data_IF_569750565304
#
_entry.id   IF_569750565304
#
_cell.length_a   1.000
_cell.length_b   1.000
_cell.length_c   1.000
_cell.angle_alpha   90.00
_cell.angle_beta   90.00
_cell.angle_gamma   90.00
#
_symmetry.space_group_name_H-M   'P 1'
#
loop_
_entity.id
_entity.type
_entity.pdbx_description
1 polymer ?
#
# COMPACT_ATOMS: atom_id res chain seq x y z
N UNK A 1 2.27 37.09 -6.37
CA UNK A 1 1.06 36.13 -7.50
C UNK A 1 1.56 34.54 -7.36
N UNK A 2 0.57 34.08 -6.65
CA UNK A 2 0.61 33.03 -5.82
C UNK A 2 -0.12 31.94 -7.07
N UNK A 3 0.77 30.92 -7.54
CA UNK A 3 -0.06 30.53 -7.99
C UNK A 3 -0.31 29.15 -7.48
N UNK A 4 -1.85 28.96 -7.58
CA UNK A 4 -2.61 28.14 -6.35
C UNK A 4 -3.18 27.10 -7.74
N UNK A 5 -3.41 26.79 -8.75
CA UNK A 5 -4.28 26.13 -9.44
C UNK A 5 -3.77 25.01 -10.94
N UNK A 6 -2.63 24.59 -10.76
CA UNK A 6 -2.23 23.59 -11.36
C UNK A 6 -2.24 22.50 -10.92
N UNK A 7 -2.21 22.37 -9.29
CA UNK A 7 -1.33 20.93 -8.51
C UNK A 7 -2.90 19.81 -8.86
N UNK A 8 -4.03 20.46 -9.21
CA UNK A 8 -5.36 19.41 -8.97
C UNK A 8 -5.67 18.96 -10.94
N UNK A 9 -4.96 19.18 -11.78
CA UNK A 9 -5.26 19.19 -13.59
C UNK A 9 -4.60 17.38 -13.62
N UNK A 10 -5.36 16.31 -13.69
CA UNK A 10 -5.84 15.37 -13.66
C UNK A 10 -5.01 14.55 -12.31
N UNK A 11 -4.87 14.95 -11.54
CA UNK A 11 -5.39 14.04 -10.24
C UNK A 11 -6.94 13.16 -10.16
N UNK A 12 -6.60 12.25 -9.86
CA UNK A 12 -8.19 11.30 -9.52
C UNK A 12 -8.42 11.45 -8.31
N UNK A 13 -9.60 11.91 -7.76
CA UNK A 13 -9.90 11.71 -6.48
C UNK A 13 -10.30 10.01 -5.99
N UNK A 14 -9.20 9.90 -4.99
CA UNK A 14 -9.03 8.68 -4.82
C UNK A 14 -10.16 9.10 -3.29
N UNK A 15 -10.83 8.01 -2.39
CA UNK A 15 -11.13 7.86 -1.29
C UNK A 15 -9.88 7.90 -0.67
N UNK A 16 -10.45 8.17 1.20
CA UNK A 16 -9.64 7.63 1.88
C UNK A 16 -9.31 6.17 2.18
N UNK A 17 -9.95 5.42 1.93
CA UNK A 17 -9.66 3.84 1.78
C UNK A 17 -9.16 3.45 0.75
N UNK A 18 -9.13 4.42 -0.43
CA UNK A 18 -8.47 4.08 -1.71
C UNK A 18 -7.20 4.60 -1.01
N UNK A 19 -6.88 5.61 -0.73
CA UNK A 19 -5.39 5.80 -0.34
C UNK A 19 -4.83 4.61 0.62
N UNK A 20 -5.21 4.31 1.14
CA UNK A 20 -4.98 3.56 2.29
C UNK A 20 -4.62 2.11 1.87
N UNK A 21 -5.37 1.51 1.33
CA UNK A 21 -5.49 0.42 0.42
C UNK A 21 -4.11 0.52 -0.43
N UNK A 22 -4.02 1.71 -1.17
CA UNK A 22 -2.94 1.95 -2.39
C UNK A 22 -1.59 2.00 -1.32
N UNK A 23 -1.00 2.63 -0.28
CA UNK A 23 -0.01 2.80 0.42
C UNK A 23 0.14 1.58 0.91
N UNK A 24 -1.07 1.00 1.61
CA UNK A 24 -0.50 -0.29 1.86
C UNK A 24 -0.24 -1.56 1.32
N UNK A 25 -0.89 -1.68 0.36
CA UNK A 25 -0.09 -2.31 -1.08
C UNK A 25 0.73 -2.05 -1.58
N UNK A 26 1.15 -1.20 -1.64
CA UNK A 26 2.61 -0.52 -1.93
C UNK A 26 3.82 -0.95 -1.66
N UNK A 27 3.64 -1.01 -0.06
CA UNK A 27 5.00 -1.33 0.43
C UNK A 27 4.52 -3.27 1.40
N UNK A 28 3.61 -3.73 0.28
CA UNK A 28 3.64 -5.50 0.23
C UNK A 28 3.43 -6.07 -0.88
N UNK A 29 4.56 -7.39 -0.81
CA UNK A 29 5.13 -8.37 -2.03
C UNK A 29 3.47 -8.51 -2.56
N UNK A 30 2.99 -8.89 -2.12
CA UNK A 30 1.46 -9.64 -2.16
C UNK A 30 -0.05 -9.10 -1.98
N UNK A 31 -0.81 -9.21 -3.21
CA UNK A 31 -2.47 -9.07 -2.07
C UNK A 31 -2.76 -9.50 -0.98
N UNK A 32 -2.40 -10.98 -0.83
CA UNK A 32 -2.66 -11.75 -0.02
C UNK A 32 -1.92 -10.64 1.44
N UNK A 33 -0.79 -10.34 1.75
CA UNK A 33 -0.51 -10.03 2.13
C UNK A 33 -0.62 -8.27 2.77
N UNK A 34 -1.50 -8.16 1.70
CA UNK A 34 -1.57 -6.38 2.02
C UNK A 34 -3.50 -6.53 2.93
N UNK A 35 -4.19 -7.73 2.04
CA UNK A 35 -5.33 -7.86 2.75
C UNK A 35 -5.56 -7.65 3.93
N UNK A 36 -4.27 -9.03 4.57
CA UNK A 36 -4.20 -9.69 5.83
C UNK A 36 -3.62 -8.09 6.86
N UNK A 37 -3.07 -7.05 6.36
CA UNK A 37 -2.59 -5.73 6.79
C UNK A 37 -4.00 -4.73 7.42
N UNK A 38 -4.76 -4.84 5.85
CA UNK A 38 -5.98 -4.10 5.71
C UNK A 38 -7.19 -5.22 6.38
N UNK A 39 -7.14 -5.86 6.98
CA UNK A 39 -8.41 -6.54 7.65
C UNK A 39 -9.27 -6.97 6.85
N UNK A 40 -9.18 -7.06 5.26
CA UNK A 40 -10.02 -7.87 4.42
C UNK A 40 -9.68 -8.49 3.05
N UNK A 41 -10.63 -8.93 2.65
CA UNK A 41 -10.22 -10.37 1.44
C UNK A 41 -9.45 -9.81 0.80
N UNK A 42 -8.65 -10.89 -0.06
CA UNK A 42 -7.75 -10.65 -1.00
C UNK A 42 -8.68 -10.26 -2.05
N UNK A 43 -9.67 -10.58 -2.55
CA UNK A 43 -10.35 -10.20 -3.58
C UNK A 43 -11.27 -8.57 -3.03
N UNK A 44 -11.07 -8.13 -1.99
CA UNK A 44 -11.15 -6.70 -1.69
C UNK A 44 -10.64 -5.70 -1.98
N UNK A 45 -8.83 -6.56 -2.24
CA UNK A 45 -8.18 -5.72 -2.60
C UNK A 45 -8.09 -5.04 -3.68
N UNK A 46 -8.17 -6.62 -4.75
CA UNK A 46 -8.13 -6.35 -6.68
C UNK A 46 -9.08 -5.54 -6.48
N UNK A 47 -10.35 -5.27 -5.98
CA UNK A 47 -11.45 -4.76 -6.44
C UNK A 47 -11.12 -3.22 -6.43
N UNK A 48 -10.47 -2.72 -5.04
CA UNK A 48 -10.01 -1.65 -4.48
C UNK A 48 -8.82 -1.23 -5.70
N UNK A 49 -7.76 -1.80 -5.99
CA UNK A 49 -6.99 -1.34 -7.17
C UNK A 49 -7.56 -1.57 -8.49
N UNK A 50 -8.25 -2.40 -8.63
CA UNK A 50 -8.95 -2.16 -10.06
C UNK A 50 -9.48 -0.78 -10.17
N UNK A 51 -10.25 -0.37 -9.32
CA UNK A 51 -11.37 1.22 -9.08
C UNK A 51 -10.28 2.16 -9.00
N UNK A 52 -8.81 2.11 -8.34
CA UNK A 52 -7.89 3.06 -8.52
C UNK A 52 -7.53 3.35 -9.69
N UNK A 53 -7.30 2.09 -10.82
CA UNK A 53 -6.67 2.29 -11.57
C UNK A 53 -7.63 2.90 -12.94
N UNK A 54 -8.58 2.48 -12.98
CA UNK A 54 -10.14 3.19 -13.43
C UNK A 54 -10.12 4.27 -13.56
N UNK A 55 -9.93 4.92 -12.26
CA UNK A 55 -10.26 6.72 -12.00
C UNK A 55 -8.87 7.02 -12.24
N UNK A 56 -7.64 6.66 -12.39
CA UNK A 56 -6.29 7.18 -13.27
C UNK A 56 -6.55 6.89 -14.98
N UNK A 57 -6.90 5.87 -15.33
CA UNK A 57 -7.65 5.82 -16.55
C UNK A 57 -8.39 7.33 -16.79
N UNK A 58 -9.59 7.36 -16.31
CA UNK A 58 -10.21 8.24 -16.50
C UNK A 58 -9.69 9.91 -16.72
N UNK A 59 -9.21 10.00 -15.59
CA UNK A 59 -7.97 11.68 -16.04
C UNK A 59 -6.96 11.28 -16.59
N UNK A 60 -7.30 10.63 -18.20
CA UNK A 60 -6.11 10.60 -18.77
C UNK A 60 -4.85 10.07 -18.11
N UNK A 61 -3.92 9.70 -16.85
CA UNK A 61 -3.09 9.07 -16.42
C UNK A 61 -3.17 7.63 -15.93
N UNK A 62 -3.22 7.02 -17.32
CA UNK A 62 -2.98 5.50 -16.89
C UNK A 62 -2.02 5.12 -15.95
N UNK A 63 -2.36 4.13 -14.90
CA UNK A 63 -1.28 3.07 -14.64
C UNK A 63 -1.60 1.86 -14.34
N UNK A 64 -1.03 0.68 -15.00
CA UNK A 64 -1.68 -0.82 -15.25
C UNK A 64 -1.02 -1.99 -14.27
N UNK A 65 0.55 -1.13 -14.22
CA UNK A 65 1.17 -1.58 -12.77
C UNK A 65 1.68 -1.38 -11.49
N UNK A 66 1.99 -2.23 -10.75
CA UNK A 66 2.47 -1.68 -9.30
C UNK A 66 3.85 -0.19 -9.25
N UNK A 67 4.42 -0.90 -10.24
CA UNK A 67 5.26 0.71 -10.41
C UNK A 67 4.41 1.58 -10.91
N UNK A 68 3.97 1.58 -12.18
CA UNK A 68 3.21 2.95 -12.39
C UNK A 68 1.89 3.80 -11.32
N UNK A 69 1.36 2.73 -10.64
CA UNK A 69 0.87 3.38 -9.43
C UNK A 69 1.79 3.70 -8.45
N UNK A 70 2.70 3.58 -8.05
CA UNK A 70 3.93 4.31 -7.07
C UNK A 70 3.93 5.43 -7.62
N UNK A 71 4.54 5.44 -8.58
CA UNK A 71 5.07 6.87 -9.48
C UNK A 71 3.85 7.76 -9.29
N UNK A 72 2.43 7.29 -9.98
CA UNK A 72 1.34 8.29 -10.07
C UNK A 72 1.10 8.97 -8.21
N UNK A 73 1.48 8.05 -6.98
CA UNK A 73 0.98 8.41 -6.24
C UNK A 73 2.18 9.05 -5.36
N UNK A 74 3.07 8.66 -6.10
CA UNK A 74 4.24 9.85 -5.33
C UNK A 74 4.07 11.27 -6.09
N UNK A 75 3.79 11.19 -8.05
CA UNK A 75 3.62 12.44 -8.42
C UNK A 75 2.17 13.59 -8.11
N UNK A 76 1.67 12.31 -7.19
CA UNK A 76 0.10 13.26 -6.93
C UNK A 76 0.10 13.45 -5.05
N UNK A 77 1.34 13.53 -4.66
CA UNK A 77 1.69 13.65 -3.61
C UNK A 77 0.97 12.58 -2.27
N UNK A 78 0.15 11.67 -2.79
CA UNK A 78 -0.16 10.75 -1.59
C UNK A 78 0.47 9.60 -0.77
N UNK A 79 2.00 9.43 -1.67
CA UNK A 79 3.10 9.35 -0.16
C UNK A 79 4.42 9.44 -0.82
N UNK A 80 5.64 9.34 -0.57
CA UNK A 80 7.36 9.37 -0.76
C UNK A 80 7.56 7.77 -0.58
N UNK A 81 8.57 8.14 -1.26
CA UNK A 81 9.69 6.75 -1.28
C UNK A 81 9.87 6.40 0.15
N UNK A 82 10.10 6.95 1.14
CA UNK A 82 10.88 7.00 2.39
C UNK A 82 9.73 6.30 3.26
N UNK A 83 8.34 6.85 2.95
CA UNK A 83 7.08 6.75 3.80
C UNK A 83 6.98 4.83 3.35
N UNK A 84 6.90 4.70 1.70
CA UNK A 84 6.87 3.18 1.33
C UNK A 84 7.41 2.31 2.34
N UNK A 85 9.15 2.83 1.81
CA UNK A 85 10.62 2.09 2.79
C UNK A 85 10.06 1.62 4.34
N UNK A 86 9.53 2.77 4.70
CA UNK A 86 9.44 2.68 6.34
C UNK A 86 8.17 1.79 6.54
N UNK A 87 7.15 2.00 6.08
CA UNK A 87 6.25 1.08 5.90
C UNK A 87 6.45 -0.78 5.64
N UNK A 88 7.50 -0.65 4.90
CA UNK A 88 7.64 -1.89 4.48
C UNK A 88 8.27 -2.81 5.67
N UNK A 89 9.83 -1.85 6.21
CA UNK A 89 10.25 -1.82 7.33
C UNK A 89 9.36 -2.62 8.62
N UNK A 90 8.61 -1.73 8.78
CA UNK A 90 7.84 -1.68 9.82
C UNK A 90 6.78 -3.51 9.53
N UNK A 91 6.37 -3.32 8.65
CA UNK A 91 5.80 -4.52 8.09
C UNK A 91 6.60 -6.12 8.41
N UNK A 92 7.86 -5.85 7.85
CA UNK A 92 8.59 -6.54 7.79
C UNK A 92 8.94 -7.37 9.49
N UNK A 93 9.34 -6.59 10.32
CA UNK A 93 9.66 -6.55 12.13
C UNK A 93 8.40 -6.52 13.11
N UNK A 94 7.11 -6.50 12.14
CA UNK A 94 5.56 -6.89 12.96
C UNK A 94 5.49 -8.66 12.45
N UNK A 95 6.10 -9.06 11.26
CA UNK A 95 5.95 -10.58 10.77
C UNK A 95 6.99 -11.02 11.51
N UNK A 96 8.24 -10.82 11.94
CA UNK A 96 9.25 -11.36 12.51
C UNK A 96 8.85 -11.26 14.03
N UNK A 97 8.69 -10.64 14.87
CA UNK A 97 7.92 -10.36 15.97
C UNK A 97 6.64 -11.63 16.32
N UNK A 98 5.97 -11.42 15.66
CA UNK A 98 5.09 -12.63 15.55
C UNK A 98 5.63 -14.07 15.25
N UNK A 99 6.32 -14.55 14.60
CA UNK A 99 7.37 -15.61 14.64
C UNK A 99 7.89 -15.82 15.59
N UNK A 100 8.89 -15.02 16.16
CA UNK A 100 9.47 -15.32 17.57
C UNK A 100 8.44 -15.57 18.49
N UNK A 101 7.32 -14.69 18.91
CA UNK A 101 6.37 -15.49 19.68
C UNK A 101 5.39 -16.48 19.53
N UNK A 102 5.55 -17.00 18.69
CA UNK A 102 5.13 -18.43 17.96
C UNK A 102 5.92 -19.68 18.53
N UNK A 103 7.68 -19.61 18.55
CA UNK A 103 8.61 -19.96 18.46
C UNK A 103 9.20 -20.28 20.17
N UNK A 104 8.14 -20.08 21.22
CA UNK A 104 8.85 -20.20 22.78
C UNK A 104 9.75 -21.70 22.52
N UNK A 105 10.74 -21.59 23.00
CA UNK A 105 11.45 -22.72 22.93
C UNK A 105 11.01 -23.71 23.85
N UNK A 106 10.83 -24.99 23.37
CA UNK A 106 10.80 -26.40 23.56
C UNK A 106 12.36 -26.56 24.73
N UNK A 107 12.15 -25.79 25.95
CA UNK A 107 13.82 -26.01 26.60
C UNK A 107 13.43 -27.38 27.64
N UNK A 108 12.49 -28.26 26.99
CA UNK A 108 12.71 -29.77 28.35
C UNK A 108 13.36 -30.65 27.45
N UNK A 109 14.20 -30.44 28.06
CA UNK A 109 15.24 -31.73 28.61
C UNK A 109 15.94 -31.37 29.91
N UNK A 110 15.41 -31.43 30.80
CA UNK A 110 16.10 -32.02 32.14
C UNK A 110 16.97 -33.31 32.04
N UNK A 111 17.86 -33.15 32.75
CA UNK A 111 18.45 -33.98 33.65
C UNK A 111 18.43 -35.19 33.09
#
# INVERSE_FOLDING_TARGET
MTIQALDSVGRPALSKREVEVLTVWLACDSKQQAARRLFVGESTVHTHLTRIRDKYRVVGRPAPSKIALLIRAIEDGICTLEEIASLTALFDKATEAQRRQQHPSNGRNLA
#
